data_IF_814395010915
#
_entry.id   IF_814395010915
#
_cell.length_a   1.000
_cell.length_b   1.000
_cell.length_c   1.000
_cell.angle_alpha   90.00
_cell.angle_beta   90.00
_cell.angle_gamma   90.00
#
_symmetry.space_group_name_H-M   'P 1'
#
loop_
_entity.id
_entity.type
_entity.pdbx_description
1 polymer ?
#
# COMPACT_ATOMS: atom_id res chain seq x y z
N UNK A 1 -20.19 -11.45 -19.00
CA UNK A 1 -19.34 -11.18 -18.15
C UNK A 1 -19.30 -10.85 -16.76
N UNK A 2 -19.55 -12.10 -15.85
CA UNK A 2 -19.79 -11.43 -14.43
C UNK A 2 -18.64 -10.28 -13.96
N UNK A 3 -18.77 -9.29 -13.88
CA UNK A 3 -17.50 -8.81 -12.97
C UNK A 3 -17.53 -8.81 -11.50
N UNK A 4 -16.19 -9.15 -11.32
CA UNK A 4 -15.64 -9.46 -9.88
C UNK A 4 -14.56 -8.07 -9.50
N UNK A 5 -15.43 -7.79 -7.76
CA UNK A 5 -14.73 -6.95 -7.41
C UNK A 5 -13.25 -7.15 -6.73
N UNK A 6 -11.97 -7.04 -6.88
CA UNK A 6 -10.96 -6.98 -6.25
C UNK A 6 -11.37 -6.78 -4.80
N UNK A 7 -10.91 -7.89 -3.57
CA UNK A 7 -10.90 -7.65 -2.11
C UNK A 7 -10.01 -6.42 -1.61
N UNK A 8 -8.88 -5.73 -2.05
CA UNK A 8 -7.99 -5.04 -1.55
C UNK A 8 -8.83 -3.63 -1.98
N UNK A 9 -9.54 -3.18 -2.84
CA UNK A 9 -9.60 -2.10 -3.31
C UNK A 9 -11.44 -1.45 -4.14
N UNK A 10 -11.52 -2.59 -3.65
CA UNK A 10 -12.98 -2.98 -5.17
C UNK A 10 -12.87 -2.37 -6.45
N UNK A 11 -11.18 -2.65 -7.10
CA UNK A 11 -11.38 -2.59 -8.67
C UNK A 11 -12.21 -3.21 -9.26
N UNK A 12 -12.68 -3.34 -10.65
CA UNK A 12 -13.51 -4.05 -11.06
C UNK A 12 -12.37 -5.22 -11.94
N UNK A 13 -12.65 -6.43 -12.00
CA UNK A 13 -11.51 -7.23 -12.41
C UNK A 13 -12.56 -8.27 -13.34
N UNK A 14 -12.09 -8.56 -14.04
CA UNK A 14 -12.83 -9.88 -15.30
C UNK A 14 -12.93 -11.13 -14.68
N UNK A 15 -11.36 -10.98 -13.88
CA UNK A 15 -10.88 -12.31 -13.50
C UNK A 15 -11.50 -12.87 -11.99
N UNK A 16 -12.47 -13.78 -11.52
CA UNK A 16 -12.82 -14.56 -10.34
C UNK A 16 -11.45 -14.74 -9.27
N UNK A 17 -10.35 -13.97 -8.94
CA UNK A 17 -9.25 -13.82 -8.72
C UNK A 17 -9.60 -13.17 -7.11
N UNK A 18 -9.35 -14.12 -5.98
CA UNK A 18 -9.31 -13.37 -4.89
C UNK A 18 -9.06 -11.52 -4.60
N UNK A 19 -7.77 -11.41 -5.50
CA UNK A 19 -7.18 -9.98 -6.08
C UNK A 19 -6.74 -10.11 -7.55
N UNK A 20 -6.86 -8.71 -7.80
CA UNK A 20 -6.40 -8.40 -9.20
C UNK A 20 -4.99 -8.48 -9.62
N UNK A 21 -4.50 -8.82 -10.68
CA UNK A 21 -2.95 -9.00 -11.06
C UNK A 21 -1.87 -7.62 -10.27
N UNK A 22 -2.70 -6.59 -10.14
CA UNK A 22 -1.95 -5.68 -9.59
C UNK A 22 -1.68 -5.98 -8.44
N UNK A 23 -2.98 -6.60 -7.53
CA UNK A 23 -2.87 -6.04 -5.85
C UNK A 23 -1.92 -7.60 -5.32
N UNK A 24 -2.52 -8.43 -6.10
CA UNK A 24 -1.62 -9.89 -5.62
C UNK A 24 0.06 -10.08 -5.54
N UNK A 25 0.59 -9.37 -6.40
CA UNK A 25 2.54 -9.17 -5.92
C UNK A 25 2.75 -8.35 -4.75
N UNK A 26 1.72 -7.48 -4.38
CA UNK A 26 1.99 -6.67 -3.21
C UNK A 26 1.63 -7.68 -1.81
N UNK A 27 1.04 -8.80 -2.00
CA UNK A 27 0.51 -9.72 -0.90
C UNK A 27 2.15 -10.19 -0.47
N UNK A 28 2.53 -10.20 0.97
CA UNK A 28 3.72 -11.01 1.10
C UNK A 28 3.77 -12.74 0.55
N UNK A 29 4.40 -12.78 0.40
CA UNK A 29 4.65 -14.78 0.07
C UNK A 29 4.16 -15.34 0.69
N UNK A 30 4.56 -15.56 2.27
CA UNK A 30 3.89 -16.42 3.37
C UNK A 30 2.25 -16.06 3.43
N UNK A 31 1.76 -14.87 2.97
CA UNK A 31 0.44 -15.20 3.15
C UNK A 31 -0.13 -15.21 1.95
N UNK A 32 0.45 -15.62 0.48
CA UNK A 32 -0.03 -16.20 -0.39
C UNK A 32 -0.49 -17.39 -0.43
N UNK A 33 0.89 -18.16 0.47
CA UNK A 33 1.05 -19.45 0.62
C UNK A 33 -0.06 -19.70 1.43
N UNK A 34 -0.35 -19.77 2.80
CA UNK A 34 -1.12 -19.24 3.97
C UNK A 34 -2.65 -19.66 3.35
N UNK A 35 -2.90 -18.15 2.11
CA UNK A 35 -4.28 -18.30 1.83
C UNK A 35 -4.67 -19.34 1.12
N UNK A 36 -3.54 -20.26 0.06
CA UNK A 36 -3.87 -21.64 -0.33
C UNK A 36 -4.00 -22.78 -0.01
N UNK A 37 -3.33 -22.55 1.43
CA UNK A 37 -3.90 -23.53 2.33
C UNK A 37 -4.62 -23.75 2.66
N UNK A 38 -5.56 -22.51 3.21
CA UNK A 38 -6.33 -22.02 4.29
C UNK A 38 -7.89 -22.28 3.27
N UNK A 39 -7.46 -22.01 1.87
CA UNK A 39 -8.58 -22.34 0.84
C UNK A 39 -9.02 -23.42 0.43
N UNK A 40 -7.81 -24.72 0.29
CA UNK A 40 -7.84 -25.62 0.38
C UNK A 40 -8.70 -26.53 1.33
N UNK A 41 -7.68 -26.21 2.35
CA UNK A 41 -8.70 -26.92 3.70
C UNK A 41 -10.29 -26.16 4.13
N UNK A 42 -10.70 -25.53 3.94
CA UNK A 42 -11.77 -24.13 4.16
C UNK A 42 -12.02 -23.78 5.56
N UNK A 43 -10.63 -24.03 5.89
CA UNK A 43 -10.42 -23.54 7.14
C UNK A 43 -10.99 -22.45 7.71
N UNK A 44 -11.58 -22.29 9.23
CA UNK A 44 -12.26 -20.97 9.50
C UNK A 44 -11.33 -19.96 9.50
N UNK A 45 -9.92 -20.25 9.79
CA UNK A 45 -8.75 -19.06 9.69
C UNK A 45 -9.17 -18.13 8.52
N UNK A 46 -9.01 -18.91 7.02
CA UNK A 46 -9.20 -18.09 5.63
C UNK A 46 -9.76 -16.82 5.99
N UNK A 47 -10.96 -16.62 6.84
CA UNK A 47 -11.39 -14.83 6.22
C UNK A 47 -10.40 -13.81 7.24
N UNK A 48 -9.49 -14.22 8.53
CA UNK A 48 -9.01 -13.56 9.27
C UNK A 48 -7.27 -13.70 8.59
N UNK A 49 -6.96 -14.52 7.67
CA UNK A 49 -5.84 -14.78 6.30
C UNK A 49 -6.06 -13.56 5.25
N UNK A 50 -7.10 -13.68 5.01
CA UNK A 50 -7.82 -12.77 3.65
C UNK A 50 -7.58 -11.32 4.12
N UNK A 51 -8.46 -10.69 5.46
CA UNK A 51 -7.96 -9.35 6.30
C UNK A 51 -6.65 -9.36 6.03
N UNK A 52 -6.03 -10.10 6.79
CA UNK A 52 -4.89 -9.70 6.62
C UNK A 52 -3.97 -9.62 5.69
N UNK A 53 -3.93 -10.06 4.67
CA UNK A 53 -4.00 -9.80 2.86
C UNK A 53 -4.13 -8.58 2.77
N UNK A 54 -5.21 -8.00 2.80
CA UNK A 54 -6.06 -6.84 2.37
C UNK A 54 -5.28 -5.67 3.36
N UNK A 55 -4.92 -5.94 4.43
CA UNK A 55 -4.00 -5.02 5.59
C UNK A 55 -2.48 -4.81 5.19
N UNK A 56 -2.38 -5.89 4.06
CA UNK A 56 -0.62 -5.86 3.91
C UNK A 56 -0.84 -5.29 2.58
N UNK A 57 -1.26 -5.15 1.81
CA UNK A 57 -1.64 -4.54 0.62
C UNK A 57 -1.83 -2.94 0.97
N UNK A 58 -2.71 -2.67 1.68
CA UNK A 58 -3.18 -1.36 2.33
C UNK A 58 -2.02 -0.65 2.68
N UNK A 59 -1.03 -1.04 3.31
CA UNK A 59 0.05 -0.96 4.11
C UNK A 59 1.20 -0.60 2.68
N UNK A 60 1.18 -1.65 1.94
CA UNK A 60 2.28 -2.10 0.86
C UNK A 60 2.04 -0.26 -0.33
N UNK A 61 0.80 -0.30 -0.57
CA UNK A 61 0.04 1.11 -1.17
C UNK A 61 0.66 2.42 -0.38
N UNK A 62 0.60 2.77 0.93
CA UNK A 62 0.52 3.68 1.86
C UNK A 62 1.97 4.14 1.45
N UNK A 63 3.00 2.63 1.14
CA UNK A 63 4.12 3.63 1.12
C UNK A 63 5.22 3.47 -0.21
N UNK A 64 4.23 2.77 -0.89
CA UNK A 64 4.43 3.20 -2.42
C UNK A 64 3.94 4.83 -2.93
N UNK A 65 3.16 5.61 -1.69
CA UNK A 65 3.01 6.61 -2.36
C UNK A 65 4.13 7.76 -1.57
N UNK A 66 4.67 8.08 -2.91
CA UNK A 66 6.07 8.78 -2.65
C UNK A 66 5.26 9.98 -1.17
N UNK A 67 5.90 9.84 -0.33
CA UNK A 67 5.77 10.96 0.85
C UNK A 67 6.60 12.04 0.02
N UNK A 68 5.92 13.08 -0.40
CA UNK A 68 6.59 14.18 -1.24
C UNK A 68 7.90 14.58 -0.34
N UNK A 69 8.61 14.48 -0.50
CA UNK A 69 9.99 14.73 0.54
C UNK A 69 9.80 16.47 0.35
N UNK A 70 9.91 16.41 1.63
CA UNK A 70 9.40 18.11 2.32
C UNK A 70 10.52 18.63 2.21
N UNK A 71 10.53 19.56 1.31
CA UNK A 71 11.12 20.36 0.54
C UNK A 71 12.51 20.60 1.91
N UNK A 72 13.80 20.56 1.53
CA UNK A 72 14.42 20.90 2.75
C UNK A 72 14.37 22.35 3.46
N UNK A 73 13.61 22.88 3.88
CA UNK A 73 13.19 23.83 4.94
C UNK A 73 15.15 24.48 5.06
N UNK A 74 15.51 25.24 4.83
CA UNK A 74 17.21 26.04 4.94
C UNK A 74 17.67 25.37 6.26
N UNK A 75 18.23 25.08 6.73
CA UNK A 75 18.48 25.15 8.48
C UNK A 75 18.58 26.78 8.67
N UNK A 76 17.78 26.62 9.92
CA UNK A 76 17.57 28.15 10.28
C UNK A 76 19.03 28.69 10.86
N UNK A 77 19.84 28.36 10.62
CA UNK A 77 21.20 29.06 10.72
C UNK A 77 21.67 30.18 9.70
N UNK A 78 20.96 29.02 8.36
CA UNK A 78 20.90 30.15 7.33
C UNK A 78 20.32 31.26 7.26
N UNK A 79 18.89 31.22 7.97
CA UNK A 79 18.72 32.77 8.01
C UNK A 79 18.88 33.89 8.43
N UNK A 80 20.09 33.65 9.86
CA UNK A 80 20.69 34.61 10.47
C UNK A 80 21.35 35.47 9.71
N UNK A 81 21.69 34.88 8.44
CA UNK A 81 22.44 35.87 7.07
C UNK A 81 21.86 37.14 5.87
N UNK A 82 20.83 36.57 6.01
CA UNK A 82 19.94 37.35 5.48
C UNK A 82 19.85 39.06 5.69
N UNK A 83 20.80 39.62 6.17
CA UNK A 83 20.79 40.65 6.60
C UNK A 83 21.03 41.78 5.42
N UNK A 84 19.86 42.19 4.55
CA UNK A 84 20.06 43.32 3.44
C UNK A 84 21.07 44.60 3.89
N UNK A 85 22.08 44.33 3.00
CA UNK A 85 23.16 45.82 3.56
C UNK A 85 21.88 47.33 3.64
N UNK A 86 22.14 48.07 4.96
CA UNK A 86 21.85 49.07 4.42
C UNK A 86 21.84 49.64 3.12
N UNK A 87 21.11 50.77 2.92
CA UNK A 87 20.80 51.54 1.59
C UNK A 87 21.93 52.94 2.50
N UNK A 88 22.30 53.24 1.84
CA UNK A 88 23.38 55.03 2.31
C UNK A 88 23.73 55.20 3.74
#
# INVERSE_FOLDING_TARGET
MTTTRCQAKGCKTTDSTFMCQVHWPMVPSSLRDALTVADSEHSPTYATIAQAAIDAVAHAEARRTARTARAPRKPVQLTLFDVRPPKR
#
